data_IF_910545049002
#
_entry.id   IF_910545049002
#
_cell.length_a   1.000
_cell.length_b   1.000
_cell.length_c   1.000
_cell.angle_alpha   90.00
_cell.angle_beta   90.00
_cell.angle_gamma   90.00
#
_symmetry.space_group_name_H-M   'P 1'
#
loop_
_entity.id
_entity.type
_entity.pdbx_description
1 polymer ?
#
# COMPACT_ATOMS: atom_id res chain seq x y z
N UNK A 1 22.24 7.15 -40.66
CA UNK A 1 23.59 7.46 -41.05
C UNK A 1 23.71 6.13 -41.84
N UNK A 2 23.81 6.18 -43.67
CA UNK A 2 24.07 5.35 -44.35
C UNK A 2 25.86 5.29 -44.72
N UNK A 3 26.67 5.48 -44.02
CA UNK A 3 28.30 5.95 -44.43
C UNK A 3 29.48 4.74 -43.99
N UNK A 4 28.89 4.12 -42.69
CA UNK A 4 29.91 3.07 -42.08
C UNK A 4 30.64 1.98 -42.72
N UNK A 5 29.31 1.61 -43.41
CA UNK A 5 29.05 0.15 -44.58
C UNK A 5 30.60 0.08 -45.14
N UNK A 6 30.37 0.84 -46.21
CA UNK A 6 31.66 1.15 -47.05
C UNK A 6 33.29 1.30 -46.94
N UNK A 7 33.44 1.43 -45.62
CA UNK A 7 34.91 1.62 -45.32
C UNK A 7 35.37 0.26 -44.55
N UNK A 8 34.69 -1.01 -44.39
CA UNK A 8 34.63 -1.83 -43.63
C UNK A 8 35.20 -3.20 -44.73
N UNK A 9 34.99 -3.01 -46.08
CA UNK A 9 35.24 -3.61 -47.06
C UNK A 9 36.56 -3.39 -47.97
N UNK A 10 36.65 -2.53 -47.27
CA UNK A 10 38.27 -2.03 -48.56
C UNK A 10 39.32 -2.92 -47.59
N UNK A 11 39.52 -2.52 -46.12
CA UNK A 11 40.70 -3.27 -45.48
C UNK A 11 40.71 -4.53 -45.52
N UNK A 12 39.26 -5.42 -45.94
CA UNK A 12 39.67 -6.79 -45.79
C UNK A 12 39.97 -7.23 -46.98
N UNK A 13 40.32 -6.76 -48.22
CA UNK A 13 40.28 -7.17 -49.07
C UNK A 13 42.00 -6.83 -49.52
N UNK A 14 42.72 -5.82 -49.04
CA UNK A 14 44.25 -5.92 -49.27
C UNK A 14 45.24 -7.22 -48.36
N UNK A 15 44.44 -7.22 -47.28
CA UNK A 15 45.03 -8.37 -46.23
C UNK A 15 45.19 -9.64 -46.85
N UNK A 16 44.49 -10.16 -47.51
CA UNK A 16 43.95 -11.73 -47.72
C UNK A 16 44.69 -12.00 -49.41
N UNK A 17 44.72 -11.27 -50.06
CA UNK A 17 45.36 -11.13 -51.13
C UNK A 17 47.04 -12.19 -51.66
N UNK A 18 48.01 -11.47 -50.52
CA UNK A 18 49.38 -12.30 -49.98
C UNK A 18 49.33 -13.47 -49.73
N UNK A 19 47.73 -14.00 -49.03
CA UNK A 19 48.08 -15.30 -48.63
C UNK A 19 47.65 -16.35 -49.50
N UNK A 20 46.62 -15.76 -50.31
CA UNK A 20 45.97 -17.04 -51.46
C UNK A 20 47.42 -17.54 -52.51
N UNK A 21 48.47 -16.31 -52.92
CA UNK A 21 49.39 -16.70 -53.71
C UNK A 21 50.73 -17.77 -52.94
N UNK A 22 50.17 -18.29 -52.16
CA UNK A 22 51.72 -19.30 -51.49
C UNK A 22 50.96 -21.09 -51.54
N UNK A 23 49.61 -21.21 -51.97
CA UNK A 23 49.01 -22.19 -51.70
C UNK A 23 49.02 -22.34 -53.50
N UNK A 24 49.79 -22.91 -54.16
CA UNK A 24 49.48 -22.99 -56.08
C UNK A 24 48.86 -24.08 -56.22
N UNK A 25 47.91 -23.26 -56.60
CA UNK A 25 46.34 -23.86 -56.78
C UNK A 25 45.87 -23.80 -58.04
N UNK A 26 46.50 -24.46 -59.30
CA UNK A 26 46.02 -24.45 -60.79
C UNK A 26 45.00 -24.69 -61.41
N UNK A 27 44.47 -23.35 -61.86
CA UNK A 27 43.43 -23.36 -62.89
C UNK A 27 42.33 -24.34 -63.11
N UNK A 28 41.48 -23.99 -61.58
CA UNK A 28 39.47 -24.16 -61.83
C UNK A 28 39.04 -23.15 -61.35
N UNK A 29 38.49 -22.52 -62.46
CA UNK A 29 37.38 -21.32 -62.44
C UNK A 29 36.72 -21.87 -60.73
N UNK A 30 36.99 -21.30 -59.77
CA UNK A 30 35.74 -21.60 -58.81
C UNK A 30 34.55 -20.72 -58.20
N UNK A 31 33.77 -21.35 -57.56
CA UNK A 31 32.64 -21.36 -57.46
C UNK A 31 32.45 -19.89 -56.10
N UNK A 32 33.59 -19.42 -56.43
CA UNK A 32 33.54 -18.38 -55.41
C UNK A 32 32.57 -16.81 -54.54
N UNK A 33 31.66 -17.13 -55.66
CA UNK A 33 31.03 -16.65 -55.21
C UNK A 33 29.49 -16.78 -54.25
N UNK A 34 29.99 -18.60 -54.41
CA UNK A 34 28.67 -18.72 -52.95
C UNK A 34 29.41 -18.86 -51.84
N UNK A 35 31.04 -19.41 -51.64
CA UNK A 35 31.69 -19.24 -50.62
C UNK A 35 31.21 -17.90 -49.62
N UNK A 36 31.71 -16.79 -51.04
CA UNK A 36 31.25 -15.37 -50.09
C UNK A 36 30.07 -15.14 -49.32
N UNK A 37 29.45 -15.38 -49.86
CA UNK A 37 27.52 -15.82 -49.45
C UNK A 37 27.50 -16.83 -48.00
N UNK A 38 28.13 -17.55 -48.47
CA UNK A 38 28.67 -18.27 -47.30
C UNK A 38 29.14 -17.78 -45.75
N UNK A 39 29.93 -17.00 -46.44
CA UNK A 39 30.88 -16.31 -45.28
C UNK A 39 30.47 -15.28 -44.77
N UNK A 40 29.41 -14.74 -45.46
CA UNK A 40 28.89 -12.73 -44.64
C UNK A 40 27.46 -13.87 -43.80
N UNK A 41 27.11 -15.06 -44.47
CA UNK A 41 25.91 -14.72 -43.79
C UNK A 41 26.11 -15.73 -42.15
N UNK A 42 27.43 -16.97 -42.40
CA UNK A 42 27.58 -17.20 -41.05
C UNK A 42 28.35 -15.83 -40.08
N UNK A 43 29.04 -14.98 -40.36
CA UNK A 43 29.51 -13.96 -39.96
C UNK A 43 28.09 -12.78 -39.24
N UNK A 44 27.28 -13.13 -40.27
CA UNK A 44 26.19 -12.23 -39.72
C UNK A 44 25.24 -12.87 -38.70
N UNK A 45 25.39 -14.15 -39.11
CA UNK A 45 24.88 -15.43 -37.96
C UNK A 45 25.29 -14.78 -36.65
N UNK A 46 26.40 -15.12 -36.78
CA UNK A 46 27.28 -15.14 -35.66
C UNK A 46 27.54 -13.61 -35.22
N UNK A 47 27.27 -12.45 -35.62
CA UNK A 47 26.92 -11.51 -35.17
C UNK A 47 25.85 -11.27 -34.61
N UNK A 48 24.66 -11.76 -35.17
CA UNK A 48 23.05 -11.81 -34.85
C UNK A 48 22.82 -12.39 -33.64
N UNK A 49 23.84 -13.76 -33.27
CA UNK A 49 23.81 -14.60 -32.06
C UNK A 49 24.71 -13.57 -30.78
N UNK A 50 25.61 -13.03 -31.18
CA UNK A 50 26.21 -12.20 -29.94
C UNK A 50 25.31 -10.97 -29.66
N UNK A 51 24.49 -10.26 -30.55
CA UNK A 51 23.35 -9.10 -30.55
C UNK A 51 22.41 -10.09 -29.79
N UNK A 52 21.83 -11.01 -30.16
CA UNK A 52 21.00 -11.54 -29.52
C UNK A 52 21.09 -11.72 -27.90
N UNK A 53 22.14 -12.57 -27.58
CA UNK A 53 23.07 -12.40 -26.64
C UNK A 53 23.03 -11.11 -25.49
N UNK A 54 23.47 -10.18 -26.12
CA UNK A 54 23.35 -9.12 -25.57
C UNK A 54 22.38 -8.43 -25.55
N UNK A 55 21.14 -8.67 -26.11
CA UNK A 55 19.94 -8.15 -26.02
C UNK A 55 19.39 -9.29 -24.72
N UNK A 56 19.40 -10.21 -24.51
CA UNK A 56 19.33 -10.84 -23.36
C UNK A 56 19.86 -10.33 -22.06
N UNK A 57 20.64 -9.59 -22.11
CA UNK A 57 21.33 -9.04 -20.98
C UNK A 57 20.87 -7.35 -20.60
N UNK A 58 20.35 -7.13 -21.21
CA UNK A 58 19.72 -5.67 -21.67
C UNK A 58 18.19 -5.96 -20.62
N UNK A 59 18.04 -5.74 -19.33
CA UNK A 59 17.13 -5.32 -18.38
C UNK A 59 15.74 -6.38 -18.55
N UNK A 60 15.93 -7.65 -18.62
CA UNK A 60 14.37 -7.46 -17.15
C UNK A 60 14.96 -7.36 -15.84
N UNK A 61 14.03 -6.51 -15.35
CA UNK A 61 13.87 -6.05 -14.00
C UNK A 61 15.07 -7.33 -13.22
N UNK A 62 15.61 -7.33 -12.56
CA UNK A 62 15.66 -8.37 -11.58
C UNK A 62 15.28 -8.89 -10.62
N UNK A 63 13.75 -9.80 -11.03
CA UNK A 63 12.75 -9.96 -10.51
C UNK A 63 12.96 -10.57 -9.05
N UNK A 64 13.02 -9.63 -8.06
CA UNK A 64 13.01 -9.63 -6.45
C UNK A 64 12.53 -10.73 -6.48
N UNK A 65 13.21 -12.09 -5.85
CA UNK A 65 12.39 -13.43 -5.64
C UNK A 65 11.87 -13.04 -4.18
N UNK A 66 11.37 -11.92 -3.52
CA UNK A 66 10.88 -12.01 -2.52
C UNK A 66 9.48 -12.23 -2.31
N UNK A 67 9.12 -13.68 -1.10
CA UNK A 67 7.86 -14.01 -1.57
C UNK A 67 6.56 -12.41 -1.21
N UNK A 68 7.41 -11.76 0.06
CA UNK A 68 6.27 -11.19 0.98
C UNK A 68 6.21 -9.73 -0.44
N UNK A 69 7.03 -9.14 -0.96
CA UNK A 69 6.95 -7.97 -2.21
C UNK A 69 6.05 -8.81 -3.23
N UNK A 70 5.79 -10.25 -3.55
CA UNK A 70 5.00 -10.40 -4.18
C UNK A 70 3.39 -10.46 -3.72
N UNK A 71 3.50 -10.76 -2.35
CA UNK A 71 2.08 -10.78 -1.93
C UNK A 71 1.70 -9.47 -1.67
N UNK A 72 2.27 -8.23 -1.56
CA UNK A 72 2.06 -6.76 -1.42
C UNK A 72 1.61 -6.50 -3.03
N UNK A 73 1.57 -6.96 -3.77
CA UNK A 73 2.09 -6.62 -5.44
C UNK A 73 0.37 -7.34 -5.72
N UNK A 74 0.13 -8.51 -5.03
CA UNK A 74 -1.01 -9.48 -5.75
C UNK A 74 -1.96 -8.54 -4.78
N UNK A 75 -1.65 -8.06 -4.05
CA UNK A 75 -3.14 -7.32 -2.83
C UNK A 75 -3.11 -5.96 -3.43
N UNK A 76 -2.21 -5.52 -4.57
CA UNK A 76 -2.62 -4.24 -5.25
C UNK A 76 -2.33 -2.98 -4.37
N UNK A 77 -1.55 -3.48 -3.20
CA UNK A 77 -0.67 -2.41 -2.45
C UNK A 77 0.30 -1.14 -2.93
N UNK A 78 0.77 -1.44 -4.19
CA UNK A 78 1.83 -0.55 -5.09
C UNK A 78 0.77 0.63 -5.73
N UNK A 79 0.03 0.70 -6.04
CA UNK A 79 -1.45 1.34 -6.95
C UNK A 79 -1.16 2.67 -5.76
N UNK A 80 -1.08 4.04 -6.49
CA UNK A 80 -1.61 5.13 -6.04
C UNK A 80 -2.61 6.30 -6.52
N UNK A 81 -2.73 7.02 -6.31
CA UNK A 81 -3.80 8.22 -7.79
C UNK A 81 -3.17 8.68 -8.86
N UNK A 82 -3.05 9.62 -9.31
CA UNK A 82 -2.29 10.42 -10.70
C UNK A 82 -1.86 11.13 -9.80
N UNK A 83 -0.46 11.54 -10.81
CA UNK A 83 0.72 12.45 -10.15
C UNK A 83 -0.21 13.66 -9.96
N UNK A 84 -1.23 14.69 -10.74
CA UNK A 84 -1.45 15.58 -10.29
C UNK A 84 -2.45 15.72 -8.71
N UNK A 85 -2.49 14.54 -8.12
CA UNK A 85 -3.15 14.90 -6.92
C UNK A 85 -1.88 14.30 -5.37
N UNK A 86 -0.78 14.25 -6.41
CA UNK A 86 0.74 13.89 -5.44
C UNK A 86 0.96 15.02 -4.16
N UNK A 87 0.99 14.62 -3.16
CA UNK A 87 1.78 15.71 -2.32
C UNK A 87 3.12 15.31 -2.37
N UNK A 88 3.84 16.78 -2.93
CA UNK A 88 5.45 16.95 -2.75
C UNK A 88 6.20 16.17 -2.08
N UNK A 89 5.56 15.79 -0.82
CA UNK A 89 6.28 15.15 0.21
C UNK A 89 6.40 13.50 -0.14
N UNK A 90 5.34 13.00 -0.51
CA UNK A 90 5.27 11.98 -0.75
C UNK A 90 6.32 11.00 -2.22
N UNK A 91 7.45 12.09 -2.82
CA UNK A 91 7.81 11.43 -4.07
C UNK A 91 8.79 10.99 -3.85
N UNK A 92 9.68 10.63 -2.63
CA UNK A 92 10.37 9.38 -2.22
C UNK A 92 9.84 8.62 -2.11
N UNK A 93 8.33 8.45 -1.91
CA UNK A 93 7.96 6.65 -1.71
C UNK A 93 7.15 6.21 -2.86
N UNK A 94 7.34 7.04 -3.98
CA UNK A 94 6.76 6.97 -5.61
C UNK A 94 7.83 6.29 -6.41
N UNK A 95 8.05 5.00 -6.77
CA UNK A 95 8.79 4.44 -7.76
C UNK A 95 9.12 4.90 -9.32
N UNK A 96 7.30 5.15 -9.29
CA UNK A 96 6.91 5.08 -10.92
C UNK A 96 5.94 5.90 -10.61
N UNK A 97 5.81 5.87 -12.58
CA UNK A 97 4.14 5.85 -13.23
C UNK A 97 3.98 5.11 -13.98
N UNK A 98 2.67 4.18 -13.87
CA UNK A 98 2.00 3.56 -15.40
C UNK A 98 0.62 3.45 -15.30
N UNK A 99 0.41 3.71 -16.77
CA UNK A 99 -1.23 3.98 -17.15
C UNK A 99 -1.54 5.32 -16.27
N UNK A 100 -1.26 5.93 -16.25
CA UNK A 100 -1.13 7.65 -15.55
C UNK A 100 -1.50 7.60 -13.96
N UNK A 101 -1.08 6.47 -13.25
CA UNK A 101 -1.27 6.30 -11.91
C UNK A 101 0.23 6.02 -11.47
N UNK A 102 0.10 6.95 -10.32
CA UNK A 102 1.86 6.09 -9.65
C UNK A 102 1.78 5.27 -8.97
N UNK A 103 2.69 4.94 -8.90
CA UNK A 103 3.49 3.30 -8.28
C UNK A 103 4.46 3.54 -7.54
N UNK A 104 3.72 2.95 -6.12
CA UNK A 104 4.80 2.90 -4.75
C UNK A 104 6.02 2.09 -4.66
N UNK A 105 7.16 2.34 -4.43
CA UNK A 105 8.02 1.59 -4.08
C UNK A 105 7.64 0.93 -2.85
N UNK A 106 7.74 -0.24 -3.57
CA UNK A 106 7.29 -1.39 -2.25
C UNK A 106 8.62 -2.20 -1.09
N UNK A 107 9.83 -1.90 -1.52
CA UNK A 107 10.73 -1.88 -1.01
C UNK A 107 10.48 -1.21 0.36
N UNK A 108 10.47 0.11 0.06
CA UNK A 108 9.85 1.25 1.13
C UNK A 108 8.64 1.16 1.78
N UNK A 109 7.83 0.28 1.24
CA UNK A 109 6.79 0.00 1.68
C UNK A 109 6.94 -0.74 2.98
N UNK A 110 7.04 -2.07 2.91
CA UNK A 110 7.97 -2.93 3.56
C UNK A 110 8.46 -2.15 4.50
N UNK A 111 9.18 -1.79 4.05
CA UNK A 111 10.70 -1.12 5.67
C UNK A 111 9.48 -0.60 6.54
N UNK A 112 8.73 0.25 6.17
CA UNK A 112 7.62 1.37 6.99
C UNK A 112 6.81 0.54 7.89
N UNK A 113 6.07 -0.45 7.01
CA UNK A 113 5.35 -1.18 7.33
C UNK A 113 5.88 -1.90 8.54
N UNK A 114 6.96 -2.67 8.67
CA UNK A 114 7.83 -3.51 9.51
C UNK A 114 8.16 -2.34 10.70
N UNK A 115 8.53 -1.46 10.67
CA UNK A 115 8.30 -0.22 11.76
C UNK A 115 6.73 -0.10 12.50
N UNK A 116 6.07 0.25 11.49
CA UNK A 116 4.56 0.49 12.14
C UNK A 116 4.36 -0.69 12.69
N UNK A 117 4.31 -1.82 12.03
CA UNK A 117 4.14 -3.52 12.87
C UNK A 117 4.81 -3.41 14.39
N UNK A 118 5.81 -3.34 14.27
CA UNK A 118 6.66 -3.12 15.67
C UNK A 118 6.30 -2.44 16.82
N UNK A 119 5.61 -1.39 16.45
CA UNK A 119 4.78 -0.29 17.47
C UNK A 119 3.76 -0.78 17.49
N UNK A 120 2.96 -1.06 16.88
CA UNK A 120 1.84 -2.06 17.46
C UNK A 120 1.41 -2.78 17.87
N UNK A 121 2.52 -3.55 18.39
CA UNK A 121 3.11 -5.12 18.46
C UNK A 121 3.89 -4.49 20.37
N UNK A 122 4.40 -3.54 20.44
CA UNK A 122 4.86 -3.09 21.39
C UNK A 122 3.51 -2.68 22.14
N UNK A 123 2.63 -1.64 21.52
CA UNK A 123 1.52 -0.82 22.03
C UNK A 123 0.88 -1.98 22.67
N UNK A 124 0.17 -3.43 21.92
CA UNK A 124 -0.66 -4.20 22.57
C UNK A 124 0.32 -5.06 23.59
N UNK A 125 1.68 -5.11 23.69
CA UNK A 125 2.80 -6.09 24.49
C UNK A 125 2.24 -5.11 26.15
N UNK A 126 1.98 -3.67 26.15
CA UNK A 126 1.75 -2.98 26.80
C UNK A 126 0.45 -2.63 27.47
N UNK A 127 -0.14 -3.28 26.77
CA UNK A 127 -1.58 -3.43 27.39
C UNK A 127 -2.38 -2.38 27.58
N UNK A 128 -1.94 -1.65 26.04
CA UNK A 128 -2.69 -0.36 25.78
C UNK A 128 -3.80 -0.23 24.41
N UNK A 129 -4.23 0.86 24.48
CA UNK A 129 -5.45 0.63 23.63
C UNK A 129 -5.31 1.09 22.51
N UNK A 130 -5.60 1.51 21.16
CA UNK A 130 -5.80 1.35 20.05
C UNK A 130 -7.24 2.13 19.55
N UNK A 131 -7.68 2.93 18.57
CA UNK A 131 -8.63 3.08 17.80
C UNK A 131 -8.06 2.69 16.70
N UNK A 132 -9.22 1.96 15.40
CA UNK A 132 -9.01 1.66 14.61
C UNK A 132 -9.97 2.53 14.02
N UNK A 133 -10.05 3.13 13.19
CA UNK A 133 -10.47 4.31 12.12
C UNK A 133 -10.56 4.33 10.47
N UNK A 134 -11.62 4.40 9.66
CA UNK A 134 -11.58 4.58 8.23
C UNK A 134 -13.01 4.55 7.77
N UNK A 135 -13.16 5.46 7.49
CA UNK A 135 -14.85 6.04 7.05
C UNK A 135 -15.18 5.77 5.57
N UNK A 136 -13.78 5.36 4.70
CA UNK A 136 -14.26 5.52 3.57
C UNK A 136 -14.88 3.53 3.09
N UNK A 137 -16.39 3.86 2.08
CA UNK A 137 -16.41 2.88 1.65
C UNK A 137 -15.56 1.01 2.10
N UNK A 138 -14.38 1.78 1.17
CA UNK A 138 -13.40 0.29 1.69
C UNK A 138 -12.76 -0.10 2.23
N UNK A 139 -12.77 0.99 3.62
CA UNK A 139 -12.25 0.38 4.71
C UNK A 139 -13.29 0.04 5.72
N UNK A 140 -14.63 -0.14 5.72
CA UNK A 140 -15.77 0.45 7.04
C UNK A 140 -15.56 -1.33 6.94
N UNK A 141 -15.89 -1.73 6.25
CA UNK A 141 -16.16 -3.17 6.51
C UNK A 141 -14.92 -4.24 7.33
N UNK A 142 -14.00 -3.87 6.92
CA UNK A 142 -12.55 -4.62 7.46
C UNK A 142 -12.20 -3.99 8.13
N UNK A 143 -12.29 -2.19 9.17
CA UNK A 143 -11.82 -1.77 10.10
C UNK A 143 -12.87 -2.73 11.06
N UNK A 144 -14.19 -2.25 10.92
CA UNK A 144 -15.35 -2.88 11.46
C UNK A 144 -15.01 -4.59 12.47
N UNK A 145 -14.97 -5.12 11.29
CA UNK A 145 -14.24 -6.74 11.65
C UNK A 145 -13.65 -6.59 12.36
N UNK A 146 -11.57 -6.54 11.93
CA UNK A 146 -10.66 -6.35 12.49
C UNK A 146 -10.85 -5.79 14.00
N UNK A 147 -11.78 -4.63 14.24
CA UNK A 147 -11.72 -4.33 15.73
C UNK A 147 -12.60 -5.22 16.95
N UNK A 148 -13.72 -5.63 15.90
CA UNK A 148 -14.69 -6.62 16.87
C UNK A 148 -13.77 -7.76 16.88
N UNK A 149 -12.87 -8.36 16.29
CA UNK A 149 -12.27 -9.55 16.43
C UNK A 149 -11.12 -9.49 17.52
N UNK A 150 -10.35 -8.17 17.47
CA UNK A 150 -9.97 -7.89 18.55
C UNK A 150 -10.03 -7.18 20.07
N UNK A 151 -11.31 -7.25 19.90
CA UNK A 151 -11.68 -5.89 21.12
C UNK A 151 -11.57 -4.91 21.17
N UNK A 152 -11.42 -4.33 19.73
CA UNK A 152 -10.60 -2.89 20.10
C UNK A 152 -11.53 -1.84 19.57
N UNK A 153 -11.73 -0.46 19.81
CA UNK A 153 -12.52 0.53 20.13
C UNK A 153 -12.36 0.73 18.16
N UNK A 154 -13.49 1.12 17.88
CA UNK A 154 -13.49 1.63 16.09
C UNK A 154 -14.61 2.43 15.93
N UNK A 155 -14.29 3.54 14.85
CA UNK A 155 -14.57 4.12 13.93
C UNK A 155 -14.73 4.33 12.64
N UNK A 156 -15.93 3.52 11.86
CA UNK A 156 -16.09 3.02 10.67
C UNK A 156 -17.26 3.89 9.62
N UNK A 157 -18.20 4.62 10.55
CA UNK A 157 -19.18 5.37 9.50
C UNK A 157 -18.29 7.23 9.57
N UNK A 158 -18.59 7.99 10.64
CA UNK A 158 -17.94 9.53 10.43
C UNK A 158 -17.31 9.36 12.20
N UNK A 159 -16.43 10.23 11.49
CA UNK A 159 -15.75 10.61 12.89
C UNK A 159 -16.39 12.00 13.88
N UNK A 160 -16.86 12.21 14.84
CA UNK A 160 -17.52 12.99 15.31
C UNK A 160 -16.02 14.04 15.96
N UNK A 161 -16.29 15.35 15.48
CA UNK A 161 -15.05 16.59 16.37
C UNK A 161 -15.66 16.27 17.31
N UNK A 162 -14.45 16.30 18.33
CA UNK A 162 -14.29 16.32 19.57
C UNK A 162 -14.37 15.42 20.24
N UNK A 163 -13.85 14.12 19.50
CA UNK A 163 -13.66 13.10 19.98
C UNK A 163 -12.63 12.43 21.16
N UNK A 164 -11.28 13.21 20.47
CA UNK A 164 -10.30 13.31 21.70
C UNK A 164 -9.98 14.41 22.38
N UNK A 165 -10.20 15.23 21.38
CA UNK A 165 -9.96 16.96 22.09
C UNK A 165 -11.50 17.49 23.41
N UNK A 166 -12.14 16.74 23.07
CA UNK A 166 -13.44 17.26 24.13
C UNK A 166 -14.01 15.69 24.50
N UNK A 167 -12.87 14.56 24.81
CA UNK A 167 -13.35 13.42 25.16
C UNK A 167 -14.47 13.13 26.32
N UNK A 168 -14.02 14.34 27.56
CA UNK A 168 -15.04 14.35 28.94
C UNK A 168 -16.48 14.32 28.75
N UNK A 169 -17.36 15.38 27.38
CA UNK A 169 -18.57 15.35 26.75
C UNK A 169 -18.79 14.48 25.78
N UNK A 170 -18.04 13.77 25.33
CA UNK A 170 -18.02 13.01 24.06
C UNK A 170 -18.76 11.11 24.95
N UNK A 171 -17.81 11.22 26.01
CA UNK A 171 -17.84 9.99 26.96
C UNK A 171 -19.46 10.63 27.73
N UNK A 172 -19.74 11.31 28.24
CA UNK A 172 -20.89 11.73 28.62
C UNK A 172 -22.34 11.45 27.57
N UNK A 173 -21.96 11.40 26.45
CA UNK A 173 -23.14 11.17 25.10
C UNK A 173 -22.85 9.31 24.93
N UNK A 174 -22.30 8.88 24.97
CA UNK A 174 -21.97 7.84 24.99
C UNK A 174 -22.19 7.32 26.32
N UNK A 175 -22.68 7.60 27.45
CA UNK A 175 -22.93 7.17 28.93
C UNK A 175 -24.58 7.32 28.50
N UNK A 176 -24.91 8.42 28.28
CA UNK A 176 -26.43 8.66 27.62
C UNK A 176 -26.87 7.51 26.26
N UNK A 177 -26.09 7.28 25.93
CA UNK A 177 -26.41 6.18 24.99
C UNK A 177 -26.46 4.80 25.48
N UNK A 178 -25.46 4.54 26.23
CA UNK A 178 -25.82 3.12 26.90
C UNK A 178 -26.57 2.85 27.63
N UNK A 179 -27.27 4.23 28.44
CA UNK A 179 -28.65 4.14 29.22
C UNK A 179 -29.73 3.83 28.56
N UNK A 180 -29.66 4.70 27.30
CA UNK A 180 -31.00 4.53 26.59
C UNK A 180 -30.86 3.05 25.41
N UNK A 181 -29.98 2.54 25.33
CA UNK A 181 -30.01 0.84 25.21
C UNK A 181 -30.61 0.06 26.21
N UNK A 182 -30.04 0.34 27.38
CA UNK A 182 -30.21 -0.72 28.70
C UNK A 182 -32.15 -0.28 28.76
N UNK A 183 -32.52 0.64 28.51
CA UNK A 183 -33.52 1.19 28.97
C UNK A 183 -34.38 0.02 28.13
N UNK A 184 -33.87 0.42 26.46
CA UNK A 184 -34.77 -0.45 25.60
C UNK A 184 -35.08 -1.49 26.29
N UNK A 185 -33.68 -2.35 26.16
CA UNK A 185 -33.54 -3.89 26.26
C UNK A 185 -34.78 -4.19 27.55
N UNK A 186 -34.63 -3.13 28.81
CA UNK A 186 -34.99 -3.41 29.48
C UNK A 186 -37.04 -3.33 29.67
N UNK A 187 -37.13 -3.06 28.48
CA UNK A 187 -38.87 -2.48 28.47
C UNK A 187 -39.38 -1.02 28.87
N UNK A 188 -38.27 -0.18 30.06
CA UNK A 188 -38.39 0.90 30.85
C UNK A 188 -38.98 1.82 29.86
N UNK A 189 -38.57 1.89 28.76
CA UNK A 189 -39.06 2.84 27.84
C UNK A 189 -40.77 3.16 27.45
N UNK A 190 -41.23 1.83 27.29
CA UNK A 190 -42.72 1.73 26.77
C UNK A 190 -43.35 1.74 28.38
N UNK A 191 -42.80 1.74 29.36
CA UNK A 191 -43.47 1.89 30.97
C UNK A 191 -43.46 3.37 30.56
N UNK A 192 -42.34 4.15 30.58
CA UNK A 192 -42.25 5.20 31.01
C UNK A 192 -42.90 6.77 30.08
N UNK A 193 -43.18 5.89 28.95
CA UNK A 193 -43.23 6.99 27.73
C UNK A 193 -44.63 6.73 26.58
N UNK A 194 -45.25 7.27 26.24
CA UNK A 194 -45.55 7.37 25.03
C UNK A 194 -45.57 6.91 23.52
N UNK A 195 -46.17 5.61 23.10
CA UNK A 195 -45.81 4.97 21.65
C UNK A 195 -45.14 5.85 20.58
N UNK A 196 -45.49 6.92 20.58
CA UNK A 196 -44.58 8.04 19.74
C UNK A 196 -43.40 8.57 20.35
N UNK A 197 -43.36 8.63 21.49
CA UNK A 197 -42.38 9.00 22.56
C UNK A 197 -41.19 7.79 22.16
N UNK A 198 -41.38 6.68 22.21
CA UNK A 198 -40.44 5.14 22.70
C UNK A 198 -40.19 4.93 21.05
N UNK A 199 -40.84 5.79 19.77
CA UNK A 199 -40.45 5.26 18.39
C UNK A 199 -39.69 6.52 18.85
N UNK A 200 -39.67 7.81 18.52
CA UNK A 200 -38.51 8.80 18.84
C UNK A 200 -37.13 8.48 19.34
N UNK A 201 -37.27 7.60 20.81
CA UNK A 201 -36.58 7.41 21.25
C UNK A 201 -35.73 6.40 20.58
N UNK A 202 -36.25 5.56 19.93
CA UNK A 202 -35.28 3.53 19.32
C UNK A 202 -35.16 4.46 17.78
N UNK A 203 -35.22 5.64 17.20
CA UNK A 203 -34.63 6.16 16.22
C UNK A 203 -33.55 6.84 16.60
N UNK A 204 -33.55 7.33 17.85
CA UNK A 204 -32.29 8.47 17.95
C UNK A 204 -31.55 7.09 18.66
N UNK A 205 -31.53 5.91 19.26
CA UNK A 205 -30.63 4.48 19.68
C UNK A 205 -29.98 4.42 18.46
N UNK A 206 -30.97 3.76 17.18
CA UNK A 206 -30.40 3.73 16.02
C UNK A 206 -29.23 4.79 15.37
N UNK A 207 -29.44 5.93 15.07
CA UNK A 207 -28.53 7.07 15.32
C UNK A 207 -27.25 7.14 16.08
N UNK A 208 -27.60 6.46 17.20
CA UNK A 208 -26.43 6.90 18.50
C UNK A 208 -25.49 5.37 18.48
N UNK A 209 -26.33 4.70 17.30
CA UNK A 209 -25.26 2.78 17.86
C UNK A 209 -24.81 3.14 16.51
N UNK A 210 -24.62 3.89 15.35
CA UNK A 210 -23.68 4.05 14.13
C UNK A 210 -23.11 5.01 14.22
N UNK A 211 -23.26 5.80 15.27
CA UNK A 211 -22.40 6.75 15.86
C UNK A 211 -21.18 6.64 16.82
N UNK A 212 -21.82 6.08 17.95
CA UNK A 212 -20.71 5.62 19.35
C UNK A 212 -20.94 4.41 19.37
N UNK A 213 -21.78 3.30 18.47
CA UNK A 213 -20.89 1.78 18.61
C UNK A 213 -20.08 1.35 18.77
N UNK A 214 -18.90 1.60 17.80
CA UNK A 214 -17.90 1.33 17.40
C UNK A 214 -16.91 1.60 18.87
N UNK A 215 -16.92 2.98 19.39
CA UNK A 215 -15.85 3.64 20.78
C UNK A 215 -17.12 3.50 21.73
N UNK A 216 -17.99 2.47 22.23
CA UNK A 216 -18.50 2.81 23.43
C UNK A 216 -17.81 1.88 24.56
N UNK A 217 -16.98 1.08 24.00
CA UNK A 217 -15.58 0.85 25.18
C UNK A 217 -14.96 1.42 25.05
N UNK A 218 -14.91 2.42 24.62
CA UNK A 218 -13.61 3.41 24.94
C UNK A 218 -13.95 4.37 26.55
N UNK A 219 -13.08 3.99 27.86
CA UNK A 219 -13.60 4.44 29.17
C UNK A 219 -12.28 5.74 29.16
N UNK A 220 -11.09 5.47 28.40
CA UNK A 220 -10.09 6.87 28.45
C UNK A 220 -9.82 6.93 27.27
N UNK A 221 -8.74 7.69 26.64
CA UNK A 221 -8.49 8.50 25.66
C UNK A 221 -7.48 7.41 25.29
N UNK A 222 -7.37 7.00 23.87
CA UNK A 222 -6.67 5.94 22.89
C UNK A 222 -4.94 6.25 23.26
N UNK A 223 -3.94 5.28 23.48
CA UNK A 223 -2.77 5.17 23.45
C UNK A 223 -2.20 5.53 22.31
N UNK A 224 -3.16 5.24 21.00
CA UNK A 224 -2.50 5.54 19.49
C UNK A 224 -3.75 5.34 18.81
N UNK A 225 -3.69 6.06 17.03
CA UNK A 225 -4.93 5.48 16.18
C UNK A 225 -4.00 4.72 15.03
N UNK A 226 -5.03 3.74 14.59
CA UNK A 226 -4.62 3.36 13.21
C UNK A 226 -5.41 4.35 12.37
N UNK A 227 -5.07 4.91 11.39
CA UNK A 227 -6.05 5.84 10.02
C UNK A 227 -6.24 4.74 8.99
N UNK A 228 -6.85 4.60 8.47
CA UNK A 228 -6.85 4.63 6.36
C UNK A 228 -7.41 5.73 6.12
N UNK A 229 -6.66 6.41 5.00
CA UNK A 229 -6.44 7.81 4.44
C UNK A 229 -6.43 8.58 5.86
N UNK A 230 -5.26 9.72 5.96
CA UNK A 230 -5.34 11.00 6.78
C UNK A 230 -5.92 11.95 6.28
N UNK A 231 -5.91 12.05 4.97
CA UNK A 231 -6.40 12.98 4.38
C UNK A 231 -8.57 12.69 3.98
N UNK A 232 -8.97 12.18 4.43
CA UNK A 232 -10.38 12.07 4.41
C UNK A 232 -10.28 12.05 6.24
N UNK A 233 -9.53 11.72 7.37
CA UNK A 233 -9.79 11.52 8.36
C UNK A 233 -8.98 12.75 9.40
N UNK A 234 -9.26 13.88 8.32
CA UNK A 234 -8.04 14.85 8.38
C UNK A 234 -8.97 15.78 9.86
N UNK A 235 -9.61 15.46 10.59
CA UNK A 235 -9.98 16.02 11.89
C UNK A 235 -9.62 14.74 12.80
N UNK A 236 -9.68 13.81 12.79
CA UNK A 236 -9.08 12.94 13.49
C UNK A 236 -7.48 12.52 13.52
N UNK A 237 -6.90 13.07 12.71
CA UNK A 237 -5.22 13.24 12.79
C UNK A 237 -5.14 14.34 13.04
N UNK A 238 -5.59 15.87 13.03
CA UNK A 238 -5.19 17.13 13.62
C UNK A 238 -5.58 17.18 15.29
N UNK A 239 -6.89 16.34 15.94
CA UNK A 239 -7.09 15.88 16.95
C UNK A 239 -6.04 15.20 17.80
N UNK A 240 -5.76 14.30 17.33
CA UNK A 240 -4.60 13.14 18.01
C UNK A 240 -3.34 14.00 18.09
N UNK A 241 -2.94 14.60 16.44
CA UNK A 241 -1.79 15.72 16.36
C UNK A 241 -1.69 16.55 17.65
N UNK A 242 -2.78 16.99 17.92
CA UNK A 242 -2.91 18.29 19.26
C UNK A 242 -2.50 17.52 20.75
N UNK A 243 -3.15 16.36 20.75
CA UNK A 243 -3.06 15.49 21.86
C UNK A 243 -1.75 14.89 22.44
N UNK A 244 -1.04 15.27 20.97
CA UNK A 244 0.37 13.98 21.04
C UNK A 244 0.26 12.10 20.61
N UNK A 245 -0.88 11.88 20.67
CA UNK A 245 -1.28 10.82 20.43
C UNK A 245 -0.77 10.27 19.06
N UNK A 246 0.26 9.34 18.95
CA UNK A 246 0.42 8.65 17.77
C UNK A 246 -0.55 8.25 16.97
N UNK A 247 -0.01 8.09 15.22
CA UNK A 247 -0.71 7.98 14.35
C UNK A 247 -0.24 7.07 13.59
N UNK A 248 -0.53 5.66 13.23
CA UNK A 248 -0.16 5.37 12.43
C UNK A 248 -1.32 5.24 10.99
N UNK A 249 -0.94 5.40 10.07
CA UNK A 249 -1.35 5.58 8.86
C UNK A 249 -1.51 4.85 7.73
N UNK A 250 -2.44 4.68 7.15
CA UNK A 250 -2.27 3.65 5.67
C UNK A 250 -2.57 4.75 4.70
N UNK A 251 -1.50 5.53 4.21
CA UNK A 251 -1.73 6.91 3.43
C UNK A 251 -0.94 6.27 2.37
N UNK A 252 -2.18 6.99 1.03
CA UNK A 252 -1.86 7.37 -0.41
C UNK A 252 -1.24 8.45 -1.17
N UNK A 253 -0.98 8.31 -2.25
CA UNK A 253 0.16 9.62 -2.55
C UNK A 253 -0.10 10.92 -2.83
N UNK A 254 -1.26 11.39 -2.12
CA UNK A 254 -2.18 12.45 -1.96
C UNK A 254 -1.79 12.99 -0.54
N UNK A 255 -1.58 12.11 0.11
CA UNK A 255 -1.34 12.39 2.13
C UNK A 255 0.20 13.06 2.27
N UNK A 256 -0.06 13.84 3.05
CA UNK A 256 1.15 14.57 3.91
C UNK A 256 1.50 14.00 4.57
N UNK A 257 3.04 12.92 4.47
CA UNK A 257 3.85 11.66 5.29
C UNK A 257 3.91 12.63 6.50
N UNK A 258 4.19 13.74 6.69
CA UNK A 258 4.34 14.42 8.31
C UNK A 258 3.29 14.79 9.29
N UNK A 259 2.38 14.46 8.41
CA UNK A 259 0.88 14.33 9.63
C UNK A 259 0.84 12.96 10.27
N UNK A 260 1.24 11.81 10.31
CA UNK A 260 1.27 10.74 10.29
C UNK A 260 2.70 10.48 11.09
N UNK A 261 2.68 9.63 12.61
CA UNK A 261 3.79 9.59 12.59
C UNK A 261 4.81 7.99 12.67
N UNK A 262 3.48 7.18 12.32
CA UNK A 262 4.01 5.36 11.44
C UNK A 262 3.54 5.87 9.93
N UNK A 263 4.01 5.84 9.32
CA UNK A 263 3.45 6.36 7.58
C UNK A 263 3.37 4.58 7.24
N UNK A 264 2.31 4.28 6.78
CA UNK A 264 2.61 3.12 5.38
C UNK A 264 2.19 3.12 4.43
N UNK A 265 3.05 3.66 3.51
CA UNK A 265 2.42 4.48 2.12
C UNK A 265 1.79 3.03 1.53
N UNK A 266 0.88 3.67 1.05
CA UNK A 266 0.85 2.30 -0.01
C UNK A 266 -1.14 2.38 -0.52
N UNK A 267 -2.10 1.91 -1.06
CA UNK A 267 -2.83 1.88 -1.66
C UNK A 267 -4.17 1.80 -1.02
N UNK A 268 -5.02 3.30 -0.72
CA UNK A 268 -5.85 3.34 0.42
C UNK A 268 -7.42 3.16 0.11
N UNK A 269 -7.34 3.28 -1.47
CA UNK A 269 -8.56 3.24 -1.88
C UNK A 269 -9.24 1.83 -2.53
N UNK A 270 -8.67 0.51 -2.51
CA UNK A 270 -9.07 -1.01 -2.70
C UNK A 270 -9.05 -1.38 -1.62
N UNK A 271 -9.98 -2.30 -1.52
CA UNK A 271 -10.54 -3.17 -0.30
C UNK A 271 -9.43 -4.54 -0.34
N UNK A 272 -9.24 -4.96 -1.45
CA UNK A 272 -7.66 -5.85 -0.92
C UNK A 272 -6.86 -5.62 -0.11
N UNK A 273 -6.34 -4.08 -0.86
CA UNK A 273 -5.12 -3.73 -0.13
C UNK A 273 -5.58 -3.59 1.72
N UNK A 274 -7.05 -2.85 1.44
CA UNK A 274 -6.66 -2.54 3.08
C UNK A 274 -6.93 -3.74 3.53
N UNK A 275 -7.29 -4.21 3.12
CA UNK A 275 -8.03 -6.08 3.84
C UNK A 275 -6.09 -6.70 4.39
N UNK A 276 -5.31 -6.34 3.25
CA UNK A 276 -3.91 -7.20 3.44
C UNK A 276 -3.38 -6.64 4.54
N UNK A 277 -3.65 -4.85 4.65
CA UNK A 277 -2.85 -4.04 5.77
C UNK A 277 -3.56 -4.44 7.13
N UNK A 278 -4.98 -4.39 7.44
CA UNK A 278 -5.34 -4.76 8.45
C UNK A 278 -5.17 -5.84 8.91
N UNK A 279 -4.92 -6.83 7.99
CA UNK A 279 -4.51 -8.19 8.64
C UNK A 279 -3.58 -8.55 9.03
N UNK A 280 -2.63 -8.34 8.70
CA UNK A 280 -1.21 -7.79 9.28
C UNK A 280 -1.19 -7.30 10.63
N UNK A 281 -1.60 -6.19 10.78
CA UNK A 281 -2.09 -5.11 12.22
C UNK A 281 -2.23 -5.64 12.90
N UNK A 282 -3.58 -6.97 12.75
CA UNK A 282 -4.23 -7.71 13.59
C UNK A 282 -3.57 -8.87 13.75
N UNK A 283 -2.55 -9.41 13.26
CA UNK A 283 -1.34 -10.57 13.32
C UNK A 283 -0.70 -9.74 14.77
N UNK A 284 -0.05 -8.83 14.49
CA UNK A 284 1.16 -7.70 15.03
C UNK A 284 0.71 -7.50 16.37
N UNK A 285 -0.94 -6.75 17.02
CA UNK A 285 -1.64 -6.99 17.41
C UNK A 285 -2.01 -7.80 18.69
N UNK A 286 -2.19 -9.22 18.02
CA UNK A 286 -2.45 -10.49 18.72
C UNK A 286 -0.77 -11.08 19.14
N UNK A 287 0.05 -10.99 18.49
CA UNK A 287 1.61 -11.50 19.04
C UNK A 287 1.59 -10.18 20.07
N UNK A 288 1.94 -9.38 20.02
CA UNK A 288 1.77 -8.63 20.92
C UNK A 288 1.34 -8.84 22.47
N UNK A 289 -0.04 -9.09 22.34
CA UNK A 289 -0.56 -9.33 23.75
C UNK A 289 -0.36 -11.19 23.68
N UNK A 290 0.38 -11.77 22.94
CA UNK A 290 0.74 -12.78 23.18
C UNK A 290 1.94 -13.01 24.18
N UNK A 291 2.78 -11.89 23.71
CA UNK A 291 3.94 -11.35 24.75
C UNK A 291 4.05 -11.11 26.14
N UNK A 292 2.18 -10.86 26.79
CA UNK A 292 2.08 -10.39 28.42
C UNK A 292 2.24 -12.27 28.61
N UNK A 293 3.52 -12.20 29.28
CA UNK A 293 3.40 -13.39 30.36
C UNK A 293 4.62 -12.57 31.56
#
# INVERSE_FOLDING_TARGET
MPGLIGRSFRLYRDDLAPLLNKVGAVEKRPQWREALHYGVFLYILLTMSEIELELKDDAQPSVVNDPELEIMLKAGLHFGYSRSKRHPKMKPYIFGQRNGVEVFDLEKVRDNLKDALAFIAELSGQGKNMILVGTKVAARGSIEKAARDLGLPYVSNRWIGGTLTNFNMIRKRIDYFENLKEDKKSGALEEKYTKKEVLRLSEKIIKLEVIFGGVASLKKLPDALFIVDPEEEITAVREARRLSIPIIGLASNDNNPDEVTYLIPGNDSSRASINFIIERVSEAWQKGKANII
#
